data_IF_265874299235
#
_entry.id   IF_265874299235
#
_cell.length_a   1.000
_cell.length_b   1.000
_cell.length_c   1.000
_cell.angle_alpha   90.00
_cell.angle_beta   90.00
_cell.angle_gamma   90.00
#
_symmetry.space_group_name_H-M   'P 1'
#
loop_
_entity.id
_entity.type
_entity.pdbx_description
1 polymer ?
#
# COMPACT_ATOMS: atom_id res chain seq x y z
N UNK A 1 -36.40 14.38 -59.60
CA UNK A 1 -35.13 13.31 -58.85
C UNK A 1 -34.37 14.23 -58.05
N UNK A 2 -34.90 15.01 -57.11
CA UNK A 2 -33.75 15.55 -56.10
C UNK A 2 -33.09 14.24 -55.01
N UNK A 3 -32.64 13.60 -55.03
CA UNK A 3 -31.29 13.40 -54.92
C UNK A 3 -30.93 13.25 -53.74
N UNK A 4 -30.82 11.59 -53.91
CA UNK A 4 -30.74 10.16 -53.18
C UNK A 4 -29.39 11.14 -52.14
N UNK A 5 -28.51 11.61 -52.68
CA UNK A 5 -27.33 12.58 -52.40
C UNK A 5 -27.78 13.17 -51.12
N UNK A 6 -28.08 14.04 -51.28
CA UNK A 6 -28.51 14.69 -50.11
C UNK A 6 -29.16 14.46 -48.99
N UNK A 7 -30.14 13.56 -48.50
CA UNK A 7 -30.46 12.74 -47.77
C UNK A 7 -29.65 12.25 -47.08
N UNK A 8 -28.63 11.07 -47.92
CA UNK A 8 -27.38 10.34 -47.48
C UNK A 8 -26.58 11.86 -46.34
N UNK A 9 -26.13 12.90 -47.13
CA UNK A 9 -25.19 13.66 -46.25
C UNK A 9 -25.80 14.25 -44.74
N UNK A 10 -27.26 14.70 -44.81
CA UNK A 10 -28.13 14.86 -43.79
C UNK A 10 -28.14 13.62 -42.83
N UNK A 11 -28.20 12.33 -43.51
CA UNK A 11 -28.67 11.29 -42.50
C UNK A 11 -26.61 10.83 -41.58
N UNK A 12 -25.75 11.34 -42.31
CA UNK A 12 -24.20 11.31 -41.93
C UNK A 12 -23.86 12.45 -40.76
N UNK A 13 -24.55 14.01 -41.24
CA UNK A 13 -24.35 14.99 -40.06
C UNK A 13 -25.27 14.75 -38.96
N UNK A 14 -26.24 14.25 -39.02
CA UNK A 14 -27.20 14.04 -37.79
C UNK A 14 -26.47 13.06 -37.32
N UNK A 15 -25.79 11.38 -37.92
CA UNK A 15 -25.14 10.36 -36.82
C UNK A 15 -23.90 10.99 -36.28
N UNK A 16 -23.32 12.31 -37.01
CA UNK A 16 -21.89 12.41 -36.45
C UNK A 16 -22.63 13.65 -35.10
N UNK A 17 -23.83 14.28 -35.22
CA UNK A 17 -24.37 15.22 -34.36
C UNK A 17 -24.67 14.20 -32.91
N UNK A 18 -25.32 13.13 -33.10
CA UNK A 18 -25.61 12.28 -32.17
C UNK A 18 -24.44 11.73 -31.10
N UNK A 19 -23.20 11.42 -32.03
CA UNK A 19 -22.01 10.65 -31.51
C UNK A 19 -21.38 11.95 -31.03
N UNK A 20 -20.94 13.38 -31.41
CA UNK A 20 -20.69 14.32 -30.70
C UNK A 20 -21.28 14.40 -29.57
N UNK A 21 -22.69 14.30 -29.51
CA UNK A 21 -23.36 14.84 -28.09
C UNK A 21 -23.35 13.51 -27.39
N UNK A 22 -23.28 12.07 -27.60
CA UNK A 22 -22.86 11.17 -26.63
C UNK A 22 -21.42 11.24 -25.92
N UNK A 23 -20.46 11.51 -27.01
CA UNK A 23 -19.29 12.03 -26.18
C UNK A 23 -18.93 12.94 -25.50
N UNK A 24 -19.53 13.91 -26.05
CA UNK A 24 -19.58 15.56 -24.79
C UNK A 24 -20.32 14.80 -23.49
N UNK A 25 -21.01 13.84 -23.38
CA UNK A 25 -22.37 13.58 -22.10
C UNK A 25 -21.38 12.65 -21.27
N UNK A 26 -20.47 11.36 -21.76
CA UNK A 26 -19.90 10.71 -21.41
C UNK A 26 -18.60 11.86 -20.96
N UNK A 27 -17.62 12.34 -21.80
CA UNK A 27 -16.73 13.28 -20.96
C UNK A 27 -17.05 14.16 -19.70
N UNK A 28 -18.15 14.58 -19.55
CA UNK A 28 -19.00 15.59 -18.71
C UNK A 28 -19.09 14.37 -17.34
N UNK A 29 -19.71 13.04 -17.56
CA UNK A 29 -19.91 12.54 -16.71
C UNK A 29 -18.42 11.66 -16.02
N UNK A 30 -17.24 12.16 -16.58
CA UNK A 30 -16.02 11.37 -15.95
C UNK A 30 -15.76 12.54 -15.37
N UNK A 31 -15.59 13.81 -15.61
CA UNK A 31 -15.71 15.05 -14.98
C UNK A 31 -16.35 15.06 -13.74
N UNK A 32 -17.31 14.79 -13.73
CA UNK A 32 -18.09 14.85 -12.30
C UNK A 32 -17.72 13.94 -11.36
N UNK A 33 -17.13 12.79 -11.89
CA UNK A 33 -16.53 11.61 -11.05
C UNK A 33 -15.06 12.23 -10.47
N UNK A 34 -14.45 13.17 -11.13
CA UNK A 34 -13.02 13.37 -10.81
C UNK A 34 -13.29 14.84 -9.88
N UNK A 35 -14.18 15.43 -10.13
CA UNK A 35 -15.08 16.61 -9.09
C UNK A 35 -15.15 16.16 -7.53
N UNK A 36 -15.44 15.08 -7.09
CA UNK A 36 -15.69 14.56 -6.10
C UNK A 36 -14.59 14.45 -5.36
N UNK A 37 -13.42 14.77 -5.34
CA UNK A 37 -12.41 15.09 -4.73
C UNK A 37 -12.30 16.10 -3.83
N UNK A 38 -12.64 15.95 -2.65
CA UNK A 38 -12.86 16.88 -1.69
C UNK A 38 -11.83 17.75 -1.75
N UNK A 39 -11.63 19.02 -2.30
CA UNK A 39 -10.32 19.85 -2.20
C UNK A 39 -9.71 19.99 -0.36
N UNK A 40 -9.24 19.06 -0.26
CA UNK A 40 -8.39 19.34 1.51
C UNK A 40 -7.74 20.53 1.80
N UNK A 41 -7.46 21.39 2.26
CA UNK A 41 -6.80 22.27 2.62
C UNK A 41 -5.54 21.68 3.84
N UNK A 42 -4.68 21.00 3.14
CA UNK A 42 -3.32 20.61 4.14
C UNK A 42 -2.65 21.58 4.90
N UNK A 43 -2.85 22.67 4.77
CA UNK A 43 -2.32 23.56 5.08
C UNK A 43 -2.73 24.34 6.19
N UNK A 44 -4.11 23.73 6.85
CA UNK A 44 -5.14 23.83 7.87
C UNK A 44 -5.10 22.83 8.63
N UNK A 45 -4.55 23.20 10.30
CA UNK A 45 -3.91 21.84 11.38
C UNK A 45 -5.73 21.45 11.33
N UNK A 46 -6.85 22.28 11.36
CA UNK A 46 -7.93 21.60 12.32
C UNK A 46 -8.81 20.77 10.70
N UNK A 47 -8.57 21.19 9.59
CA UNK A 47 -8.99 20.36 8.71
C UNK A 47 -8.20 18.92 8.28
N UNK A 48 -6.97 19.09 8.55
CA UNK A 48 -6.01 17.86 8.92
C UNK A 48 -6.58 17.02 9.78
N UNK A 49 -6.86 17.96 11.39
CA UNK A 49 -7.66 17.49 12.41
C UNK A 49 -8.71 16.51 12.07
N UNK A 50 -9.56 17.33 11.64
CA UNK A 50 -10.95 16.72 11.44
C UNK A 50 -10.95 15.67 10.11
N UNK A 51 -10.08 15.84 9.13
CA UNK A 51 -10.17 14.65 8.59
C UNK A 51 -9.70 13.22 8.85
N UNK A 52 -8.32 13.45 9.89
CA UNK A 52 -7.55 12.26 10.98
C UNK A 52 -8.67 11.44 11.14
N UNK A 53 -9.56 12.20 12.53
CA UNK A 53 -10.78 12.02 13.17
C UNK A 53 -11.68 10.70 12.56
N UNK A 54 -11.76 11.45 11.02
CA UNK A 54 -12.72 10.74 10.12
C UNK A 54 -12.32 9.54 9.75
N UNK A 55 -11.16 9.39 9.13
CA UNK A 55 -10.50 8.08 8.99
C UNK A 55 -10.30 7.49 10.57
N UNK A 56 -9.95 7.68 11.36
CA UNK A 56 -9.73 6.72 12.74
C UNK A 56 -10.92 6.33 13.26
N UNK A 57 -12.41 7.23 13.05
CA UNK A 57 -13.14 6.50 13.01
C UNK A 57 -13.75 5.39 12.40
N UNK A 58 -13.32 5.07 11.06
CA UNK A 58 -13.93 3.92 9.97
C UNK A 58 -12.94 3.42 9.95
N UNK A 59 -11.23 3.64 10.87
CA UNK A 59 -10.36 2.53 10.87
C UNK A 59 -10.52 0.97 11.07
N UNK A 60 -11.38 1.16 12.38
CA UNK A 60 -11.62 -0.68 12.93
C UNK A 60 -12.43 -1.10 12.29
N UNK A 61 -13.59 -0.58 11.76
CA UNK A 61 -14.45 -1.05 10.47
C UNK A 61 -13.37 -1.30 9.44
N UNK A 62 -12.81 -0.50 8.53
CA UNK A 62 -12.21 -0.86 7.41
C UNK A 62 -11.22 -2.47 7.64
N UNK A 63 -10.37 -2.37 8.67
CA UNK A 63 -9.71 -3.68 9.65
C UNK A 63 -10.61 -4.97 9.47
N UNK A 64 -11.92 -4.77 10.25
CA UNK A 64 -12.90 -5.52 10.26
C UNK A 64 -13.16 -6.29 8.77
N UNK A 65 -13.60 -5.01 8.13
CA UNK A 65 -14.22 -5.76 6.90
C UNK A 65 -12.72 -6.23 5.92
N UNK A 66 -12.12 -5.88 5.89
CA UNK A 66 -10.87 -6.31 5.38
C UNK A 66 -10.42 -7.56 6.18
N UNK A 67 -10.03 -7.67 7.26
CA UNK A 67 -10.11 -9.36 7.74
C UNK A 67 -10.99 -10.33 7.91
N UNK A 68 -12.68 -9.68 7.55
CA UNK A 68 -13.56 -10.41 7.07
C UNK A 68 -13.42 -11.24 5.80
N UNK A 69 -13.13 -10.76 4.57
CA UNK A 69 -12.72 -10.61 2.69
C UNK A 69 -11.53 -11.82 2.76
N UNK A 70 -10.51 -10.93 4.22
CA UNK A 70 -9.47 -12.34 4.18
C UNK A 70 -10.01 -13.62 4.25
N UNK A 71 -10.50 -14.08 4.81
CA UNK A 71 -11.34 -15.17 5.27
C UNK A 71 -11.95 -16.02 4.36
N UNK A 72 -12.45 -15.49 3.23
CA UNK A 72 -13.29 -16.00 1.99
C UNK A 72 -12.08 -17.18 0.92
N UNK A 73 -12.28 -17.13 -0.27
CA UNK A 73 -11.87 -17.58 -1.41
C UNK A 73 -11.48 -16.92 -2.15
N UNK A 74 -11.75 -15.95 -2.20
CA UNK A 74 -12.14 -14.61 -3.43
C UNK A 74 -11.15 -13.83 -3.01
N UNK A 75 -9.86 -14.34 -3.55
CA UNK A 75 -8.95 -13.61 -3.36
C UNK A 75 -8.55 -11.89 -4.18
N UNK A 76 -9.40 -12.19 -5.58
CA UNK A 76 -9.89 -10.78 -5.93
C UNK A 76 -10.84 -9.95 -5.53
N UNK A 77 -11.64 -9.99 -4.47
CA UNK A 77 -12.32 -9.61 -3.85
C UNK A 77 -11.13 -9.03 -2.34
N UNK A 78 -10.39 -9.89 -2.21
CA UNK A 78 -9.24 -9.08 -0.87
C UNK A 78 -8.70 -7.84 -1.63
N UNK A 79 -7.94 -8.36 -2.54
CA UNK A 79 -7.10 -7.20 -3.28
C UNK A 79 -7.91 -5.86 -3.58
N UNK A 80 -9.12 -6.52 -4.39
CA UNK A 80 -9.90 -5.04 -4.40
C UNK A 80 -10.50 -4.57 -2.78
N UNK A 81 -10.50 -4.91 -2.03
CA UNK A 81 -10.18 -4.24 -0.70
C UNK A 81 -9.30 -3.59 0.00
N UNK A 82 -8.11 -3.80 -0.32
CA UNK A 82 -6.79 -3.55 -0.15
C UNK A 82 -6.81 -2.01 -0.12
N UNK A 83 -7.09 -1.03 0.56
CA UNK A 83 -7.05 0.42 -0.01
C UNK A 83 -5.41 0.45 -0.16
N UNK A 84 -5.12 0.74 -1.17
CA UNK A 84 -3.89 1.69 -1.59
C UNK A 84 -3.07 2.91 -0.74
N UNK A 85 -4.15 3.36 -0.23
CA UNK A 85 -3.88 4.43 0.43
C UNK A 85 -4.80 4.95 1.78
N UNK A 86 -4.60 4.70 3.27
CA UNK A 86 -5.05 5.71 3.94
C UNK A 86 -4.96 7.07 3.96
N UNK A 87 -5.68 7.86 4.20
CA UNK A 87 -5.33 9.76 4.04
C UNK A 87 -4.29 10.04 4.80
N UNK A 88 -2.95 10.62 4.42
CA UNK A 88 -2.00 11.00 4.85
C UNK A 88 -1.22 11.61 4.72
N UNK A 89 -1.62 12.89 5.96
CA UNK A 89 -0.69 14.54 5.89
C UNK A 89 0.39 13.85 5.51
N UNK A 90 1.26 13.76 6.51
CA UNK A 90 2.58 14.07 6.55
C UNK A 90 3.12 12.14 5.70
N UNK A 91 3.85 12.38 4.64
CA UNK A 91 4.91 11.74 3.51
C UNK A 91 6.03 11.70 3.49
N UNK A 92 6.57 10.94 4.10
CA UNK A 92 8.33 11.16 3.84
C UNK A 92 8.71 9.94 3.31
N UNK A 93 9.59 10.24 2.41
CA UNK A 93 10.49 9.22 1.43
C UNK A 93 11.50 8.53 2.30
N UNK A 94 11.29 7.15 2.30
CA UNK A 94 12.49 6.56 2.88
C UNK A 94 13.41 5.39 2.31
N UNK A 95 14.11 5.49 2.55
CA UNK A 95 15.60 4.41 1.54
C UNK A 95 15.95 5.37 0.75
N UNK A 96 16.60 4.91 -0.44
CA UNK A 96 17.02 5.92 -1.39
C UNK A 96 16.18 6.49 -2.36
N UNK A 97 16.81 7.45 -2.67
CA UNK A 97 16.36 8.51 -3.92
C UNK A 97 15.98 7.46 -5.24
N UNK A 98 16.25 6.68 -5.51
CA UNK A 98 16.11 5.56 -6.79
C UNK A 98 15.18 4.83 -6.41
N UNK A 99 14.84 3.88 -7.03
CA UNK A 99 14.22 2.42 -6.94
C UNK A 99 13.84 1.49 -5.81
N UNK A 100 14.67 2.06 -4.34
CA UNK A 100 14.65 1.47 -3.33
C UNK A 100 14.00 2.04 -2.54
N UNK A 101 13.79 3.60 -2.45
CA UNK A 101 12.90 4.08 -1.65
C UNK A 101 11.38 4.30 -2.03
N UNK A 102 10.66 4.51 -0.49
CA UNK A 102 9.17 4.47 -0.41
C UNK A 102 8.69 5.56 0.24
N UNK A 103 7.62 5.83 0.24
CA UNK A 103 6.79 6.68 0.86
C UNK A 103 6.23 6.63 1.85
N UNK A 104 6.52 6.99 3.19
CA UNK A 104 5.61 6.32 4.53
C UNK A 104 5.37 7.33 4.97
N UNK A 105 4.13 7.07 5.70
CA UNK A 105 3.05 7.90 6.47
C UNK A 105 3.77 8.15 7.73
N UNK A 106 3.77 9.27 7.68
CA UNK A 106 4.08 9.71 9.56
C UNK A 106 5.16 8.84 10.20
N UNK A 107 5.94 8.23 9.87
CA UNK A 107 7.01 7.27 10.26
C UNK A 107 7.25 7.70 11.75
N UNK A 108 7.15 9.01 11.86
CA UNK A 108 7.80 9.42 13.34
C UNK A 108 6.80 9.16 14.60
N UNK A 109 5.16 8.95 14.16
CA UNK A 109 4.02 8.43 14.73
C UNK A 109 4.11 7.49 15.08
N UNK A 110 5.33 6.12 14.35
CA UNK A 110 4.71 4.78 15.17
C UNK A 110 4.94 4.68 16.97
N UNK A 111 4.67 3.76 17.50
CA UNK A 111 4.22 3.27 18.71
C UNK A 111 5.83 3.55 19.43
N UNK A 112 5.85 4.20 20.74
CA UNK A 112 7.07 4.34 21.68
C UNK A 112 7.40 2.93 21.86
N UNK A 113 6.53 2.23 22.56
CA UNK A 113 6.93 1.01 22.91
C UNK A 113 6.20 -0.66 21.58
N UNK A 114 7.07 -1.64 22.36
CA UNK A 114 6.50 -2.40 21.41
C UNK A 114 6.42 -2.75 19.82
N UNK A 115 6.98 -1.21 19.07
CA UNK A 115 7.02 -1.15 18.05
C UNK A 115 7.85 -2.18 16.95
N UNK A 116 6.82 -2.60 16.42
CA UNK A 116 8.09 -3.90 15.18
C UNK A 116 7.40 -3.30 13.88
N UNK A 117 8.65 -3.51 13.00
CA UNK A 117 8.63 -3.18 11.77
C UNK A 117 9.04 -4.29 10.82
N UNK A 118 8.38 -4.78 9.61
CA UNK A 118 8.71 -5.98 8.76
C UNK A 118 9.19 -5.58 7.53
N UNK A 119 10.40 -5.73 7.09
CA UNK A 119 10.67 -5.63 5.76
C UNK A 119 11.06 -7.09 4.91
N UNK A 120 10.36 -7.49 3.99
CA UNK A 120 10.73 -8.55 2.96
C UNK A 120 11.23 -8.06 1.69
N UNK A 121 11.99 -9.27 1.49
CA UNK A 121 12.70 -9.40 0.37
C UNK A 121 13.86 -8.35 0.30
N UNK A 122 15.14 -8.50 0.96
CA UNK A 122 15.79 -7.92 1.41
C UNK A 122 17.06 -7.66 0.06
N UNK A 123 17.29 -8.94 -0.52
CA UNK A 123 18.33 -9.13 -1.13
C UNK A 123 19.51 -8.20 -1.16
N UNK A 124 19.83 -8.32 0.11
CA UNK A 124 21.32 -7.49 0.25
C UNK A 124 21.44 -5.73 0.40
N UNK A 125 19.72 -5.60 0.32
CA UNK A 125 19.88 -3.94 0.20
C UNK A 125 18.70 -3.59 1.38
N UNK A 126 19.62 -2.85 2.37
CA UNK A 126 19.03 -2.25 3.80
C UNK A 126 18.90 -1.09 4.11
N UNK A 127 19.42 -0.32 2.61
CA UNK A 127 19.01 1.15 3.03
C UNK A 127 17.79 1.95 3.62
N UNK A 128 16.75 1.41 3.10
CA UNK A 128 14.91 1.68 3.39
C UNK A 128 15.18 1.12 4.99
N UNK A 129 15.55 -0.14 5.17
CA UNK A 129 15.76 -0.42 6.60
C UNK A 129 16.71 0.23 7.80
N UNK A 130 17.32 0.67 7.47
CA UNK A 130 18.43 1.60 8.03
C UNK A 130 17.91 2.96 8.00
N UNK A 131 17.29 3.56 7.03
CA UNK A 131 16.41 4.73 7.04
C UNK A 131 15.22 4.69 8.11
N UNK A 132 14.48 4.28 8.01
CA UNK A 132 13.36 3.67 8.90
C UNK A 132 13.19 3.44 10.54
N UNK A 133 14.55 2.90 10.46
CA UNK A 133 14.81 2.97 11.78
C UNK A 133 15.82 4.33 12.37
N UNK A 134 16.30 4.96 11.51
CA UNK A 134 16.82 5.91 12.18
C UNK A 134 15.42 7.27 12.24
N UNK A 135 14.80 7.30 11.58
CA UNK A 135 13.58 7.89 11.58
C UNK A 135 12.58 7.88 12.47
N UNK A 136 12.14 6.73 12.51
CA UNK A 136 11.69 6.46 13.77
C UNK A 136 12.02 6.29 15.12
N UNK A 137 13.18 6.52 15.14
CA UNK A 137 14.14 7.12 16.64
C UNK A 137 14.88 5.55 16.91
N UNK A 138 14.47 4.58 16.51
CA UNK A 138 15.56 3.27 16.67
C UNK A 138 15.18 2.16 17.58
N UNK A 139 14.02 2.95 18.19
CA UNK A 139 13.18 2.02 19.09
C UNK A 139 12.31 0.83 18.80
N UNK A 140 11.74 0.66 17.48
CA UNK A 140 11.57 -0.66 17.02
C UNK A 140 12.30 -2.02 16.91
N UNK A 141 11.67 -2.76 16.65
CA UNK A 141 12.25 -4.51 16.43
C UNK A 141 12.41 -4.10 14.61
N UNK A 142 13.12 -4.20 14.14
CA UNK A 142 12.83 -4.32 12.30
C UNK A 142 12.97 -6.34 11.85
N UNK A 143 12.20 -6.61 11.49
CA UNK A 143 12.11 -8.31 10.77
C UNK A 143 12.01 -8.56 9.88
N UNK A 144 13.78 -8.69 9.22
CA UNK A 144 13.55 -8.94 8.03
C UNK A 144 13.71 -10.32 7.35
N UNK A 145 13.53 -10.56 6.09
CA UNK A 145 13.33 -11.72 5.95
C UNK A 145 13.48 -11.90 3.84
N UNK A 146 14.57 -12.59 3.82
CA UNK A 146 14.82 -13.34 2.14
C UNK A 146 14.67 -14.47 2.34
N UNK A 147 14.61 -14.65 0.74
CA UNK A 147 14.76 -16.34 0.41
C UNK A 147 16.07 -16.93 0.78
N UNK A 148 17.27 -15.94 0.34
CA UNK A 148 18.84 -16.62 0.62
C UNK A 148 19.47 -15.28 1.64
N UNK A 149 20.36 -16.45 2.33
CA UNK A 149 21.40 -16.03 3.87
C UNK A 149 21.52 -14.59 2.83
N UNK A 150 21.74 -13.23 3.61
CA UNK A 150 22.58 -12.56 3.74
C UNK A 150 23.90 -12.07 3.78
N UNK A 151 24.88 -11.22 3.41
CA UNK A 151 26.18 -11.31 3.59
C UNK A 151 26.35 -11.31 4.75
N UNK A 152 27.86 -11.40 5.16
CA UNK A 152 28.04 -11.03 6.85
C UNK A 152 28.08 -9.55 6.88
N UNK A 153 28.70 -8.09 5.92
CA UNK A 153 28.37 -7.17 6.34
C UNK A 153 26.76 -6.70 6.34
N UNK A 154 26.01 -7.10 5.73
CA UNK A 154 24.58 -7.20 5.79
C UNK A 154 23.75 -7.86 7.33
N UNK A 155 24.29 -8.67 7.45
CA UNK A 155 23.77 -8.92 9.25
C UNK A 155 24.72 -8.58 10.18
N UNK A 156 25.43 -7.99 10.53
CA UNK A 156 25.98 -7.13 11.10
C UNK A 156 25.51 -5.43 11.26
N UNK A 157 24.93 -5.03 10.37
CA UNK A 157 24.55 -3.80 10.38
C UNK A 157 23.47 -4.03 10.46
N UNK A 158 22.53 -4.83 10.11
CA UNK A 158 21.01 -5.54 10.44
C UNK A 158 20.56 -5.51 12.32
N UNK A 159 21.32 -6.68 12.94
CA UNK A 159 22.13 -6.16 14.42
C UNK A 159 22.25 -4.96 14.91
N UNK A 160 23.10 -4.12 14.60
CA UNK A 160 23.34 -2.79 14.61
C UNK A 160 21.99 -1.88 14.70
N UNK A 161 21.00 -1.93 13.91
CA UNK A 161 19.66 -1.38 13.93
C UNK A 161 18.45 -2.21 14.64
N UNK A 162 18.59 -2.63 15.72
CA UNK A 162 17.64 -3.68 16.46
C UNK A 162 17.17 -4.86 15.32
N UNK A 163 17.81 -5.12 14.68
CA UNK A 163 17.00 -6.16 13.53
C UNK A 163 17.54 -7.28 13.60
N UNK A 164 16.04 -8.45 13.47
CA UNK A 164 16.61 -9.75 13.32
C UNK A 164 15.82 -10.72 11.75
N UNK A 165 16.81 -11.21 11.27
CA UNK A 165 16.98 -11.83 9.83
C UNK A 165 16.75 -13.02 10.31
N UNK A 166 15.82 -13.19 8.84
CA UNK A 166 14.62 -14.96 8.77
C UNK A 166 15.40 -15.02 7.24
N UNK A 167 15.47 -16.11 7.16
CA UNK A 167 15.79 -16.92 5.96
C UNK A 167 14.95 -17.78 5.73
N UNK A 168 14.66 -17.69 4.18
CA UNK A 168 13.67 -18.77 3.74
C UNK A 168 11.97 -18.00 2.75
N UNK A 169 11.99 -18.88 1.68
CA UNK A 169 10.48 -18.17 0.76
C UNK A 169 9.56 -18.11 1.77
N UNK A 170 8.97 -17.09 1.05
CA UNK A 170 7.59 -16.20 1.89
C UNK A 170 6.37 -16.65 1.19
N UNK A 171 5.40 -17.54 0.88
CA UNK A 171 4.54 -18.39 2.39
C UNK A 171 5.17 -19.56 2.67
N UNK A 172 6.41 -20.21 1.74
CA UNK A 172 6.17 -21.83 1.78
C UNK A 172 7.35 -22.58 2.87
N UNK A 173 8.16 -21.23 3.14
CA UNK A 173 9.28 -22.18 4.06
C UNK A 173 9.15 -21.33 5.32
N UNK A 174 8.93 -20.47 5.44
CA UNK A 174 8.81 -18.90 6.67
C UNK A 174 7.46 -18.42 6.09
N UNK A 175 6.51 -17.96 7.08
CA UNK A 175 5.40 -17.26 7.10
C UNK A 175 5.75 -16.19 8.06
N UNK A 176 5.27 -15.13 7.59
CA UNK A 176 5.15 -13.76 8.56
C UNK A 176 4.97 -13.81 10.24
N UNK A 177 3.45 -14.95 10.12
CA UNK A 177 3.47 -15.26 11.52
C UNK A 177 4.34 -16.09 11.95
N UNK A 178 5.35 -16.94 11.51
CA UNK A 178 6.10 -17.30 12.00
C UNK A 178 7.04 -16.90 12.40
N UNK A 179 7.81 -15.90 11.58
CA UNK A 179 8.23 -14.60 12.24
C UNK A 179 8.32 -14.16 13.38
N UNK A 180 6.71 -13.51 13.41
CA UNK A 180 6.33 -12.54 14.65
C UNK A 180 6.06 -13.72 15.78
N UNK A 181 6.15 -14.71 15.81
CA UNK A 181 6.18 -15.53 17.01
C UNK A 181 6.89 -15.72 17.14
N UNK A 182 8.45 -16.13 16.45
CA UNK A 182 10.17 -16.26 16.88
C UNK A 182 10.33 -15.17 17.23
N UNK A 183 10.15 -13.68 17.57
CA UNK A 183 10.49 -12.59 17.37
C UNK A 183 9.68 -12.47 18.60
N UNK A 184 8.85 -13.20 19.07
CA UNK A 184 7.71 -12.93 20.36
C UNK A 184 7.19 -11.21 20.42
N UNK A 185 6.71 -10.99 19.05
CA UNK A 185 5.57 -10.30 18.72
C UNK A 185 4.37 -10.42 18.20
N UNK A 186 3.33 -9.57 18.59
CA UNK A 186 1.86 -9.56 18.40
C UNK A 186 1.39 -8.53 17.29
N UNK A 187 2.11 -7.42 17.30
CA UNK A 187 1.72 -6.22 16.06
C UNK A 187 2.43 -6.04 15.37
N UNK A 188 2.05 -5.39 14.13
CA UNK A 188 3.21 -4.44 12.76
C UNK A 188 2.49 -3.52 12.82
N UNK A 189 3.69 -2.75 13.29
CA UNK A 189 3.38 -0.94 13.02
C UNK A 189 3.74 -0.70 11.28
N UNK A 190 4.56 -1.04 10.61
CA UNK A 190 4.84 -0.91 9.53
C UNK A 190 4.93 -2.14 8.73
N UNK A 191 4.53 -2.07 7.49
CA UNK A 191 4.89 -3.80 6.88
C UNK A 191 5.37 -3.78 5.40
N UNK A 192 6.34 -3.63 5.00
CA UNK A 192 7.32 -3.79 3.69
C UNK A 192 6.89 -5.01 2.88
N UNK A 193 6.71 -5.24 1.62
CA UNK A 193 6.56 -6.22 1.50
C UNK A 193 7.19 -6.29 -0.18
N UNK A 194 8.20 -7.09 -0.91
CA UNK A 194 8.56 -6.68 -2.23
C UNK A 194 9.22 -7.67 -1.95
N UNK A 195 8.68 -8.82 -2.40
CA UNK A 195 8.70 -10.80 -2.82
C UNK A 195 7.76 -10.75 -4.05
N UNK A 196 9.03 -10.61 -5.22
CA UNK A 196 8.57 -11.24 -6.51
C UNK A 196 7.33 -12.66 -6.49
N UNK A 197 6.32 -12.53 -6.99
CA UNK A 197 5.31 -13.09 -6.90
C UNK A 197 4.76 -14.21 -5.88
N UNK A 198 5.37 -13.30 -4.68
CA UNK A 198 4.66 -14.13 -3.38
C UNK A 198 4.11 -12.86 -2.25
N UNK A 199 4.07 -11.61 -2.75
CA UNK A 199 2.94 -10.58 -2.41
C UNK A 199 1.50 -11.09 -1.88
N UNK A 200 1.03 -11.76 -3.03
CA UNK A 200 -0.48 -12.39 -3.52
C UNK A 200 -0.51 -13.60 -2.33
N UNK A 201 0.10 -14.45 -2.04
CA UNK A 201 0.24 -15.61 -1.22
C UNK A 201 0.05 -15.70 0.02
N UNK A 202 1.47 -14.70 0.47
CA UNK A 202 1.75 -13.78 1.49
C UNK A 202 1.09 -12.85 2.73
N UNK A 203 0.45 -12.05 1.52
CA UNK A 203 -0.33 -11.34 2.82
C UNK A 203 -2.02 -11.65 3.01
N UNK A 204 -2.19 -12.06 1.91
CA UNK A 204 -3.74 -12.53 2.73
C UNK A 204 -4.27 -13.37 4.15
N UNK A 205 -3.07 -14.62 4.07
CA UNK A 205 -3.13 -14.99 5.12
C UNK A 205 -2.41 -14.35 6.59
N UNK A 206 -1.70 -13.55 6.22
CA UNK A 206 -1.37 -12.69 7.46
C UNK A 206 -2.19 -11.73 8.02
N UNK A 207 -2.61 -10.74 7.06
CA UNK A 207 -3.93 -10.42 7.62
C UNK A 207 -5.30 -10.71 8.12
N UNK A 208 -5.47 -11.68 8.19
CA UNK A 208 -6.21 -13.11 8.50
C UNK A 208 -6.00 -13.17 10.52
N UNK A 209 -5.25 -12.90 10.48
CA UNK A 209 -4.75 -13.42 12.46
C UNK A 209 -3.65 -12.08 12.67
N UNK A 210 -3.44 -10.65 11.58
CA UNK A 210 -2.66 -10.20 12.46
C UNK A 210 -3.56 -8.65 11.96
N UNK A 211 -3.31 -7.75 12.79
CA UNK A 211 -3.44 -6.57 12.59
C UNK A 211 -2.14 -5.50 12.17
N UNK A 212 -2.15 -4.80 11.03
CA UNK A 212 -1.09 -3.95 10.59
C UNK A 212 -1.66 -2.29 10.45
N UNK A 213 -0.72 -1.80 10.92
CA UNK A 213 -1.34 -0.33 11.13
C UNK A 213 -1.30 0.30 9.45
N UNK A 214 0.10 0.03 8.33
CA UNK A 214 -0.11 0.24 7.46
C UNK A 214 0.88 -0.65 6.92
N UNK A 215 0.52 -0.73 5.11
CA UNK A 215 1.43 -1.88 3.77
C UNK A 215 1.50 -1.04 3.41
N UNK A 216 2.88 -1.01 2.83
CA UNK A 216 3.32 -0.46 1.69
C UNK A 216 4.27 -1.54 1.00
N UNK A 217 3.13 -1.97 -0.67
CA UNK A 217 3.72 -2.47 -1.91
C UNK A 217 4.82 -1.90 -2.31
N UNK A 218 6.10 -2.24 -2.29
CA UNK A 218 7.28 -2.04 -2.80
C UNK A 218 7.24 -2.64 -4.92
N UNK A 219 6.69 -4.25 -5.39
CA UNK A 219 6.87 -4.01 -6.22
C UNK A 219 5.55 -3.19 -7.01
N UNK A 220 6.49 -2.34 -7.99
CA UNK A 220 5.16 -1.44 -9.16
C UNK A 220 5.37 -2.34 -10.19
N UNK A 221 4.21 -2.95 -9.88
CA UNK A 221 3.33 -4.12 -11.00
C UNK A 221 2.27 -4.10 -10.68
N UNK A 222 0.80 -3.24 -10.60
CA UNK A 222 -0.34 -3.13 -10.69
C UNK A 222 -0.83 -4.09 -9.57
N UNK A 223 -1.42 -3.74 -8.42
CA UNK A 223 -2.77 -4.51 -8.11
C UNK A 223 -4.02 -4.37 -9.11
#
# INVERSE_FOLDING_TARGET
>A
MIDSSSTVIISLLSCFLIIITLTCFSVSRLEQKFETDELIDIYNPNALKDLRAKYNLKADKYSLELSQVARGADHKRFFGKVKLEAFCAIKERIGDVDDGGKYVCNPRAVKKDNCTLISLGLNNAISYDQHIQNVTGGHCRILGADKDPQNITVQEAYERINGQLFVGMIPNEISISSMLKKAERREVELLKIDIEGGEHEGLEPFIREYRVCQVRDFSSTEI
#
